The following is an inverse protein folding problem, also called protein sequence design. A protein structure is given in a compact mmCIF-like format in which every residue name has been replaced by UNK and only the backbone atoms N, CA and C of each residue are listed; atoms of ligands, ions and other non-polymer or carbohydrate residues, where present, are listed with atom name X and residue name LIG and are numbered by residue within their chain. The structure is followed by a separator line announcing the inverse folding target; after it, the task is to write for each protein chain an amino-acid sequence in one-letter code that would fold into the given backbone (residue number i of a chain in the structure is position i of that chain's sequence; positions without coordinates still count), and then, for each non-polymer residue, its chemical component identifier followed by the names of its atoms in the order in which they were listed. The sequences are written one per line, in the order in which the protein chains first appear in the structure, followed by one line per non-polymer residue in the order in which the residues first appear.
data_IF_222029890869
#
_entry.id   IF_222029890869
#
_cell.length_a   1.000
_cell.length_b   1.000
_cell.length_c   1.000
_cell.angle_alpha   90.00
_cell.angle_beta   90.00
_cell.angle_gamma   90.00
#
_symmetry.space_group_name_H-M   'P 1'
#
loop_
_entity.id
_entity.type
_entity.pdbx_description
1 polymer ?
#
# COMPACT_ATOMS: atom_id res chain seq x y z
N UNK A 1 13.55 8.73 7.73
CA UNK A 1 12.57 8.20 8.65
C UNK A 1 12.58 6.78 7.59
N UNK A 2 12.38 5.63 8.84
CA UNK A 2 12.15 4.03 8.57
C UNK A 2 10.81 3.79 7.79
N UNK A 3 9.80 2.93 7.11
CA UNK A 3 8.98 2.60 7.07
C UNK A 3 8.23 1.84 7.84
N UNK A 4 6.90 1.76 8.63
CA UNK A 4 6.53 1.06 9.65
C UNK A 4 6.75 0.07 9.49
N UNK A 5 7.08 -0.92 10.37
CA UNK A 5 6.54 -2.36 9.80
C UNK A 5 5.45 -2.93 10.76
N UNK A 6 4.66 -3.70 9.55
CA UNK A 6 3.36 -3.96 10.36
C UNK A 6 3.26 -5.37 10.66
N UNK A 7 2.74 -6.24 11.63
CA UNK A 7 3.09 -7.22 12.37
C UNK A 7 1.30 -7.97 11.92
N UNK A 8 1.35 -8.93 11.00
CA UNK A 8 0.49 -10.19 11.07
C UNK A 8 0.60 -11.17 11.89
N UNK A 9 -0.80 -11.04 12.72
CA UNK A 9 -1.02 -12.28 13.52
C UNK A 9 -0.32 -13.84 12.78
N UNK A 10 0.30 -14.68 13.34
CA UNK A 10 0.72 -16.07 13.35
C UNK A 10 -0.55 -16.94 12.21
N UNK A 11 -0.79 -17.23 11.11
CA UNK A 11 -1.64 -18.15 10.86
C UNK A 11 -2.68 -17.20 9.53
N UNK A 12 -2.44 -15.93 10.13
CA UNK A 12 -3.66 -15.01 9.21
C UNK A 12 -3.10 -14.98 7.81
N UNK A 13 -3.54 -15.23 6.88
CA UNK A 13 -3.20 -14.48 5.22
C UNK A 13 -3.63 -13.43 4.61
N UNK A 14 -2.42 -12.73 4.60
CA UNK A 14 -2.84 -11.47 3.77
C UNK A 14 -3.45 -11.46 2.42
N UNK A 15 -4.87 -11.27 2.44
CA UNK A 15 -5.56 -11.52 1.16
C UNK A 15 -6.04 -9.64 0.93
N UNK A 16 -6.47 -9.33 -0.20
CA UNK A 16 -6.29 -8.57 -1.00
C UNK A 16 -7.24 -7.49 -0.01
N UNK A 17 -8.47 -7.69 0.85
CA UNK A 17 -9.09 -6.69 1.80
C UNK A 17 -8.12 -6.86 3.01
N UNK A 18 -7.80 -7.41 3.47
CA UNK A 18 -6.74 -6.98 4.87
C UNK A 18 -5.54 -6.66 4.34
N UNK A 19 -4.72 -6.38 3.42
CA UNK A 19 -4.00 -5.71 2.20
C UNK A 19 -4.72 -3.88 2.59
N UNK A 20 -5.58 -4.00 1.89
CA UNK A 20 -6.24 -2.83 1.26
C UNK A 20 -6.63 -1.73 2.10
N UNK A 21 -7.42 -2.50 3.64
CA UNK A 21 -7.57 -2.27 4.55
C UNK A 21 -6.21 -1.53 5.87
N UNK A 22 -4.93 -1.88 5.44
CA UNK A 22 -4.00 -1.95 6.06
C UNK A 22 -2.96 -0.87 5.43
N UNK A 23 -2.79 -0.74 4.25
CA UNK A 23 -2.63 0.24 3.58
C UNK A 23 -3.21 1.50 3.90
N UNK A 24 -4.39 1.81 4.28
CA UNK A 24 -5.55 2.77 3.95
C UNK A 24 -5.25 2.88 6.19
N UNK A 25 -5.26 2.55 6.92
CA UNK A 25 -5.72 2.61 8.36
C UNK A 25 -4.03 3.04 8.67
N UNK A 26 -2.64 2.54 8.00
CA UNK A 26 -1.67 2.59 8.63
C UNK A 26 0.01 3.06 7.73
N UNK A 27 -0.39 2.82 6.56
CA UNK A 27 0.54 3.28 5.22
C UNK A 27 0.24 4.95 4.94
N UNK A 28 -0.69 4.89 4.35
CA UNK A 28 -1.19 6.09 3.86
C UNK A 28 -1.33 7.46 5.27
N UNK A 29 -1.86 7.08 6.40
CA UNK A 29 -1.80 7.83 7.68
C UNK A 29 -0.21 8.02 7.58
N UNK A 30 0.87 7.30 7.83
CA UNK A 30 2.27 6.86 8.02
C UNK A 30 2.33 8.49 7.02
N UNK A 31 2.47 8.21 5.80
CA UNK A 31 3.03 9.15 4.87
C UNK A 31 2.44 10.20 4.39
N UNK A 32 1.08 11.09 5.44
CA UNK A 32 0.53 12.18 5.37
C UNK A 32 1.62 12.60 6.40
N UNK A 33 1.88 12.04 7.65
CA UNK A 33 3.07 12.64 8.83
C UNK A 33 4.01 12.48 8.61
N UNK A 34 4.77 12.30 7.48
CA UNK A 34 6.19 12.49 6.70
C UNK A 34 5.89 13.58 6.43
N UNK A 35 5.14 14.19 5.46
CA UNK A 35 4.90 15.64 5.07
C UNK A 35 6.01 15.41 3.55
N UNK A 36 6.09 14.13 3.15
CA UNK A 36 6.51 13.85 1.41
C UNK A 36 5.72 14.60 0.43
N UNK A 37 5.48 15.59 0.27
CA UNK A 37 4.48 16.13 -0.93
C UNK A 37 5.17 15.61 -2.13
N UNK A 38 5.89 15.10 -2.46
CA UNK A 38 6.40 14.99 -4.00
C UNK A 38 7.51 14.09 -3.83
N UNK A 39 7.91 13.57 -2.56
CA UNK A 39 9.19 12.82 -2.25
C UNK A 39 8.78 11.38 -2.14
N UNK A 40 8.12 10.94 -2.45
CA UNK A 40 7.87 9.33 -2.59
C UNK A 40 7.63 8.53 -3.94
N UNK A 41 7.79 7.24 -4.18
CA UNK A 41 7.06 6.49 -5.06
C UNK A 41 6.65 5.34 -4.29
N UNK A 42 4.98 4.67 -5.03
CA UNK A 42 4.71 3.82 -3.70
C UNK A 42 4.70 2.56 -5.04
N UNK A 43 5.82 1.51 -4.39
CA UNK A 43 5.70 0.20 -5.27
C UNK A 43 5.37 -0.90 -4.07
N UNK A 44 5.30 -1.92 -5.39
CA UNK A 44 5.05 -3.47 -4.29
C UNK A 44 5.49 -4.10 -5.44
N UNK A 45 5.32 -5.75 -5.00
CA UNK A 45 5.71 -6.73 -5.79
C UNK A 45 4.66 -7.12 -6.31
N UNK A 46 4.44 -8.36 -7.23
CA UNK A 46 3.16 -8.79 -8.25
C UNK A 46 2.46 -10.39 -7.54
N UNK A 47 2.68 -10.11 -6.04
CA UNK A 47 1.32 -10.82 -5.68
C UNK A 47 -0.12 -10.74 -5.97
N UNK A 48 -0.69 -11.65 -6.22
CA UNK A 48 -2.48 -11.15 -6.12
C UNK A 48 -3.08 -10.58 -5.43
N UNK A 49 -2.91 -10.26 -4.64
CA UNK A 49 -3.68 -9.58 -3.20
C UNK A 49 -3.12 -8.00 -3.36
N UNK A 50 -2.36 -7.90 -4.13
CA UNK A 50 -1.29 -6.73 -4.49
C UNK A 50 -1.90 -6.16 -5.77
N UNK A 51 -1.84 -7.35 -6.59
CA UNK A 51 -2.19 -6.95 -8.56
C UNK A 51 -3.99 -6.84 -8.38
N UNK A 52 -4.41 -6.91 -7.87
CA UNK A 52 -6.18 -7.01 -7.68
C UNK A 52 -6.70 -6.18 -8.42
N UNK A 53 -7.73 -5.80 -8.77
CA UNK A 53 -8.34 -4.28 -9.99
C UNK A 53 -8.77 -3.78 -9.04
N UNK A 54 -9.53 -3.89 -7.61
CA UNK A 54 -10.14 -2.65 -6.76
C UNK A 54 -8.88 -2.48 -6.00
N UNK A 55 -7.22 -3.15 -5.85
CA UNK A 55 -6.29 -2.67 -5.06
C UNK A 55 -6.12 -1.11 -6.08
N UNK A 56 -6.02 -1.58 -6.87
CA UNK A 56 -5.12 -1.22 -8.17
C UNK A 56 -5.95 0.47 -8.13
N UNK A 57 -7.38 -0.06 -9.03
CA UNK A 57 -8.21 1.46 -8.50
C UNK A 57 -8.21 1.98 -7.17
N UNK A 58 -7.84 1.30 -5.95
CA UNK A 58 -7.64 2.77 -4.96
C UNK A 58 -6.31 3.41 -4.86
N UNK A 59 -5.29 2.50 -5.24
CA UNK A 59 -3.90 2.95 -5.05
C UNK A 59 -3.59 4.05 -6.01
N UNK A 60 -4.37 4.10 -7.82
CA UNK A 60 -3.86 4.80 -8.40
C UNK A 60 -4.58 6.24 -8.18
N UNK A 61 -5.37 6.53 -7.33
CA UNK A 61 -5.73 8.04 -7.55
C UNK A 61 -5.24 8.55 -5.81
N UNK A 62 -4.90 7.50 -4.76
CA UNK A 62 -4.22 8.03 -3.68
C UNK A 62 -3.24 8.34 -3.60
N UNK A 63 -2.28 7.29 -3.97
CA UNK A 63 -0.65 7.61 -4.45
C UNK A 63 -0.40 8.54 -5.53
N UNK A 64 0.20 9.75 -5.04
CA UNK A 64 0.46 10.55 -5.94
C UNK A 64 1.29 9.61 -7.27
N UNK A 65 2.82 9.10 -6.76
CA UNK A 65 3.19 8.30 -7.56
C UNK A 65 3.23 6.72 -7.29
N UNK A 66 2.92 6.09 -8.30
CA UNK A 66 1.87 4.58 -8.03
C UNK A 66 2.99 3.65 -9.29
N UNK A 67 3.48 2.33 -8.95
CA UNK A 67 3.63 1.54 -9.43
C UNK A 67 2.61 0.75 -9.96
N UNK A 68 1.95 1.10 -10.85
CA UNK A 68 0.88 -0.63 -11.15
C UNK A 68 1.32 -2.30 -11.50
N UNK A 69 0.50 -2.80 -11.76
CA UNK A 69 0.54 -3.85 -12.52
C UNK A 69 1.36 -3.82 -14.03
N UNK A 70 1.20 -3.09 -14.31
CA UNK A 70 1.25 -2.93 -16.10
C UNK A 70 3.16 -2.18 -16.28
N UNK A 71 3.93 -1.84 -15.25
CA UNK A 71 5.06 -1.18 -15.24
C UNK A 71 6.14 -2.08 -14.22
#
# INVERSE_FOLDING_TARGET
MMTPLIFIPKGVKINQRLYLDTLQSQILSWIHEQQWQESYCFQQDKTPSHTAKSLQEWCQPTFKYFWSKGM
#
